data_IF_848686907584
#
_entry.id   IF_848686907584
#
_cell.length_a   1.000
_cell.length_b   1.000
_cell.length_c   1.000
_cell.angle_alpha   90.00
_cell.angle_beta   90.00
_cell.angle_gamma   90.00
#
_symmetry.space_group_name_H-M   'P 1'
#
loop_
_entity.id
_entity.type
_entity.pdbx_description
1 polymer ?
#
# COMPACT_ATOMS: atom_id res chain seq x y z
N UNK A 1 15.64 1.43 -22.59
CA UNK A 1 15.02 1.87 -21.79
C UNK A 1 14.77 0.95 -20.28
N UNK A 2 15.67 2.12 -19.49
CA UNK A 2 15.31 1.57 -18.23
C UNK A 2 14.11 0.85 -17.59
N UNK A 3 12.97 1.59 -18.29
CA UNK A 3 11.72 1.30 -17.15
C UNK A 3 11.36 0.22 -17.62
N UNK A 4 11.38 -0.44 -18.88
CA UNK A 4 11.09 -1.61 -19.24
C UNK A 4 11.36 -2.36 -18.37
N UNK A 5 12.20 -3.07 -17.73
CA UNK A 5 13.01 -4.11 -16.99
C UNK A 5 12.22 -3.94 -15.61
N UNK A 6 12.23 -2.82 -14.95
CA UNK A 6 11.50 -2.41 -13.48
C UNK A 6 9.60 -3.21 -13.70
N UNK A 7 9.24 -2.47 -15.07
CA UNK A 7 7.92 -2.94 -15.15
C UNK A 7 7.75 -4.24 -14.95
N UNK A 8 8.77 -4.87 -15.82
CA UNK A 8 8.36 -6.50 -15.79
C UNK A 8 8.75 -7.42 -14.43
N UNK A 9 10.02 -6.32 -13.14
CA UNK A 9 9.96 -6.98 -12.39
C UNK A 9 9.26 -6.84 -11.39
N UNK A 10 8.11 -5.53 -11.58
CA UNK A 10 7.16 -5.71 -10.59
C UNK A 10 6.25 -6.24 -10.42
N UNK A 11 5.82 -6.72 -12.07
CA UNK A 11 4.68 -7.44 -12.41
C UNK A 11 4.79 -9.04 -11.82
N UNK A 12 5.93 -9.74 -11.97
CA UNK A 12 6.37 -10.68 -11.70
C UNK A 12 6.14 -10.83 -10.12
N UNK A 13 6.79 -9.80 -9.48
CA UNK A 13 6.49 -9.88 -8.59
C UNK A 13 5.33 -10.22 -7.58
N UNK A 14 4.25 -9.41 -8.20
CA UNK A 14 3.31 -9.60 -8.29
C UNK A 14 1.88 -10.66 -8.42
N UNK A 15 2.44 -11.39 -9.81
CA UNK A 15 1.87 -12.20 -10.54
C UNK A 15 2.61 -13.57 -10.17
N UNK A 16 4.03 -13.97 -9.97
CA UNK A 16 4.22 -14.79 -9.77
C UNK A 16 5.07 -15.27 -8.64
N UNK A 17 5.71 -14.12 -7.94
CA UNK A 17 6.14 -14.78 -6.74
C UNK A 17 4.38 -14.26 -5.35
N UNK A 18 3.66 -13.63 -6.29
CA UNK A 18 2.92 -13.57 -4.97
C UNK A 18 3.15 -12.57 -3.68
N UNK A 19 3.84 -11.60 -3.76
CA UNK A 19 5.01 -10.73 -2.27
C UNK A 19 3.89 -11.12 -1.48
N UNK A 20 2.52 -10.35 -1.91
CA UNK A 20 1.42 -10.17 -0.65
C UNK A 20 0.41 -11.13 -0.48
N UNK A 21 0.90 -11.98 -1.32
CA UNK A 21 0.01 -13.34 -0.59
C UNK A 21 0.69 -14.28 0.61
N UNK A 22 -0.11 -14.29 1.40
CA UNK A 22 0.26 -15.64 2.57
C UNK A 22 -0.81 -17.08 2.81
N UNK A 23 -0.59 -18.11 3.27
CA UNK A 23 -1.56 -19.02 3.00
C UNK A 23 -2.73 -18.22 4.19
N UNK A 24 -2.46 -17.92 5.14
CA UNK A 24 -3.53 -17.31 6.09
C UNK A 24 -4.42 -15.45 5.57
N UNK A 25 -3.35 -14.98 5.06
CA UNK A 25 -3.33 -13.89 4.61
C UNK A 25 -3.38 -13.11 3.09
N UNK A 26 -4.75 -13.22 2.36
CA UNK A 26 -4.71 -13.29 0.80
C UNK A 26 -5.98 -12.60 0.64
N UNK A 27 -5.90 -12.34 -0.43
CA UNK A 27 -7.39 -11.51 -1.03
C UNK A 27 -8.43 -12.69 -1.23
N UNK A 28 -9.62 -12.37 -1.00
CA UNK A 28 -10.53 -13.52 -1.08
C UNK A 28 -12.07 -12.96 -1.92
N UNK A 29 -12.87 -13.99 -2.52
CA UNK A 29 -13.59 -13.52 -3.31
C UNK A 29 -14.88 -12.75 -2.70
N UNK A 30 -15.20 -11.56 -3.23
CA UNK A 30 -15.93 -10.89 -2.26
C UNK A 30 -15.46 -9.52 -1.60
N UNK A 31 -14.02 -9.98 -1.58
CA UNK A 31 -13.31 -8.67 -0.32
C UNK A 31 -13.23 -7.38 -1.29
N UNK A 32 -13.35 -6.28 0.13
CA UNK A 32 -13.37 -4.87 -0.17
C UNK A 32 -11.95 -4.75 0.18
N UNK A 33 -11.20 -4.32 -0.78
CA UNK A 33 -9.68 -4.27 -0.86
C UNK A 33 -9.32 -2.79 -0.86
N UNK A 34 -8.27 -2.61 -0.06
CA UNK A 34 -7.41 -1.26 0.07
C UNK A 34 -6.01 -1.48 -0.70
N UNK A 35 -5.39 -0.64 -1.69
CA UNK A 35 -4.20 -0.48 -2.35
C UNK A 35 -3.54 0.58 -2.44
N UNK A 36 -2.71 0.53 -0.99
CA UNK A 36 -2.17 1.73 -0.55
C UNK A 36 -0.69 1.86 -1.09
N UNK A 37 -0.33 2.45 -2.20
CA UNK A 37 0.83 2.60 -3.26
C UNK A 37 0.32 1.96 -4.23
N UNK A 38 -0.71 1.95 -5.50
CA UNK A 38 -1.08 1.17 -6.28
C UNK A 38 -0.63 1.46 -7.46
N UNK A 39 0.43 2.69 -7.23
CA UNK A 39 1.29 2.25 -8.82
C UNK A 39 0.77 2.43 -10.39
N UNK A 40 1.12 1.95 -10.91
CA UNK A 40 0.49 1.49 -12.33
C UNK A 40 -0.74 0.59 -11.84
N UNK A 41 -1.38 0.11 -11.04
CA UNK A 41 -1.90 -1.09 -10.92
C UNK A 41 -1.80 -2.66 -10.93
N UNK A 42 -0.48 -2.99 -11.10
CA UNK A 42 -0.73 -4.29 -10.43
C UNK A 42 -0.62 -5.41 -9.66
N UNK A 43 -0.72 -4.77 -8.18
CA UNK A 43 -1.29 -5.44 -7.57
C UNK A 43 -3.19 -5.16 -7.69
N UNK A 44 -3.54 -4.10 -7.81
CA UNK A 44 -4.96 -3.81 -8.15
C UNK A 44 -5.27 -5.15 -9.21
N UNK A 45 -4.72 -5.19 -10.25
CA UNK A 45 -5.60 -6.30 -11.13
C UNK A 45 -5.34 -7.83 -10.71
N UNK A 46 -4.22 -8.09 -9.83
CA UNK A 46 -4.56 -9.11 -8.80
C UNK A 46 -5.37 -9.72 -8.24
N UNK A 47 -5.41 -8.46 -7.31
CA UNK A 47 -6.67 -8.34 -6.23
C UNK A 47 -8.42 -8.83 -7.13
N UNK A 48 -7.80 -8.10 -8.15
CA UNK A 48 -9.23 -8.24 -8.77
C UNK A 48 -9.65 -9.47 -9.54
N UNK A 49 -8.50 -10.18 -9.97
CA UNK A 49 -8.17 -11.31 -10.33
C UNK A 49 -8.69 -12.55 -9.34
N UNK A 50 -8.37 -12.52 -8.35
CA UNK A 50 -8.60 -13.36 -7.09
C UNK A 50 -9.51 -12.85 -6.47
N UNK A 51 -10.68 -12.11 -7.07
CA UNK A 51 -12.58 -12.24 -6.96
C UNK A 51 -12.71 -11.19 -5.93
N UNK A 52 -11.68 -9.80 -5.96
CA UNK A 52 -11.98 -9.08 -5.27
C UNK A 52 -13.31 -8.21 -5.20
N UNK A 53 -14.42 -7.77 -4.91
CA UNK A 53 -15.41 -7.46 -5.61
C UNK A 53 -15.44 -5.90 -5.79
N UNK A 54 -14.44 -5.21 -5.04
CA UNK A 54 -13.97 -3.91 -5.33
C UNK A 54 -12.52 -3.83 -4.62
N UNK A 55 -11.78 -2.38 -5.04
CA UNK A 55 -10.39 -1.97 -4.98
C UNK A 55 -10.73 -0.79 -4.83
N UNK A 56 -10.31 0.04 -3.26
CA UNK A 56 -9.74 1.74 -3.38
C UNK A 56 -8.22 1.42 -3.76
N UNK A 57 -7.57 1.85 -4.98
CA UNK A 57 -6.50 2.04 -5.04
C UNK A 57 -5.92 3.37 -5.45
N UNK A 58 -5.05 3.70 -4.26
CA UNK A 58 -4.85 4.99 -3.45
C UNK A 58 -3.26 4.80 -4.17
N UNK A 59 -2.82 5.97 -5.03
CA UNK A 59 -1.27 6.53 -5.38
C UNK A 59 -1.45 8.09 -5.44
N UNK A 60 -0.32 8.86 -5.22
CA UNK A 60 -0.41 10.02 -5.13
C UNK A 60 0.43 10.64 -6.37
N UNK A 61 1.26 9.74 -7.06
CA UNK A 61 2.14 9.92 -7.92
C UNK A 61 1.04 10.11 -9.47
N UNK A 62 1.49 11.34 -10.33
CA UNK A 62 0.52 11.93 -11.45
C UNK A 62 1.19 10.82 -12.31
N UNK A 63 1.99 10.85 -12.58
CA UNK A 63 2.83 9.66 -13.87
C UNK A 63 2.50 8.22 -14.17
N UNK A 64 2.21 7.85 -12.41
CA UNK A 64 1.76 6.84 -12.49
C UNK A 64 0.20 6.76 -12.12
N UNK A 65 -0.53 7.58 -11.68
CA UNK A 65 -2.02 7.65 -12.09
C UNK A 65 -2.23 7.92 -13.42
N UNK A 66 -2.02 8.25 -14.36
CA UNK A 66 -2.15 8.66 -15.74
C UNK A 66 -1.75 6.71 -16.40
N UNK A 67 -0.74 5.77 -16.12
CA UNK A 67 -0.52 5.03 -16.55
C UNK A 67 -1.81 3.79 -15.90
N UNK A 68 -2.16 3.45 -14.73
CA UNK A 68 -3.30 3.28 -13.64
C UNK A 68 -4.28 3.60 -14.09
N UNK A 69 -4.47 4.76 -14.67
CA UNK A 69 -6.18 4.87 -15.46
C UNK A 69 -6.35 4.04 -16.54
N UNK A 70 -5.21 4.01 -17.78
CA UNK A 70 -4.78 3.66 -18.95
C UNK A 70 -5.08 1.77 -18.93
N UNK A 71 -3.95 1.68 -17.84
CA UNK A 71 -4.40 0.39 -16.98
C UNK A 71 -5.73 -0.49 -16.89
N UNK A 72 -6.65 0.38 -15.68
CA UNK A 72 -7.50 -0.30 -15.35
C UNK A 72 -8.91 0.68 -15.60
N UNK A 73 -8.60 1.33 -17.02
CA UNK A 73 -10.12 2.14 -17.63
C UNK A 73 -11.37 1.59 -17.48
N UNK A 74 -11.44 -0.18 -17.86
CA UNK A 74 -13.13 -0.85 -17.86
C UNK A 74 -13.12 -0.82 -16.01
N UNK A 75 -12.21 -1.21 -15.49
CA UNK A 75 -12.16 -1.36 -14.03
C UNK A 75 -12.81 -0.53 -12.92
N UNK A 76 -12.20 0.69 -13.68
CA UNK A 76 -12.76 2.28 -13.05
C UNK A 76 -13.84 2.43 -13.45
N UNK A 77 -14.43 2.13 -15.00
CA UNK A 77 -15.37 2.86 -15.51
C UNK A 77 -16.84 2.09 -14.91
N UNK A 78 -16.78 0.60 -15.00
CA UNK A 78 -17.77 -0.16 -14.24
C UNK A 78 -17.47 0.20 -12.54
N UNK A 79 -17.14 0.57 -11.96
CA UNK A 79 -17.14 0.81 -10.51
C UNK A 79 -16.59 -0.03 -9.61
N UNK A 80 -15.71 -1.49 -10.41
CA UNK A 80 -14.64 -2.22 -9.38
C UNK A 80 -13.38 -1.50 -8.96
N UNK A 81 -13.32 -0.89 -9.49
CA UNK A 81 -12.22 0.39 -8.97
C UNK A 81 -12.55 1.72 -8.86
N UNK A 82 -11.90 2.23 -7.38
CA UNK A 82 -11.74 3.83 -7.34
C UNK A 82 -10.24 3.99 -6.59
N UNK A 83 -10.00 4.99 -8.08
CA UNK A 83 -9.29 5.82 -7.80
C UNK A 83 -9.01 7.00 -7.26
N UNK A 84 -8.02 7.31 -5.96
CA UNK A 84 -8.06 8.25 -5.24
C UNK A 84 -6.26 8.90 -5.44
N UNK A 85 -6.83 10.10 -5.50
CA UNK A 85 -4.88 10.53 -6.12
C UNK A 85 -4.18 11.55 -5.52
N UNK A 86 -4.30 10.55 -4.00
CA UNK A 86 -3.43 11.56 -2.84
C UNK A 86 -2.52 10.30 -1.62
N UNK A 87 -2.10 10.34 -0.87
CA UNK A 87 -1.00 9.52 -0.43
C UNK A 87 -1.72 9.44 0.53
N UNK A 88 -1.03 8.23 1.91
CA UNK A 88 -1.43 7.93 2.83
C UNK A 88 -0.76 8.29 3.59
N UNK A 89 -1.65 8.82 5.07
CA UNK A 89 -0.88 9.36 6.02
C UNK A 89 -1.49 9.69 7.02
N UNK A 90 -0.93 10.20 8.89
CA UNK A 90 -1.76 10.22 9.89
C UNK A 90 -2.92 11.36 9.75
N UNK A 91 -2.41 12.25 9.04
CA UNK A 91 -3.32 13.47 9.15
C UNK A 91 -3.36 13.59 7.49
N UNK A 92 -4.79 14.29 7.72
CA UNK A 92 -5.61 14.69 6.06
C UNK A 92 -4.31 16.34 6.05
N UNK A 93 -3.74 16.96 4.52
CA UNK A 93 -3.20 17.88 4.39
C UNK A 93 -2.27 17.92 3.16
N UNK A 94 -1.26 18.54 3.29
CA UNK A 94 -0.18 18.42 1.86
C UNK A 94 1.43 18.37 2.72
N UNK A 95 1.73 17.42 1.77
CA UNK A 95 3.22 16.80 2.06
C UNK A 95 3.82 17.06 0.47
N UNK A 96 5.31 17.18 0.85
CA UNK A 96 6.08 17.22 -0.48
C UNK A 96 6.49 15.83 -0.82
N UNK A 97 6.45 15.47 -2.24
CA UNK A 97 6.88 14.12 -2.40
C UNK A 97 8.41 14.42 -3.02
N UNK A 98 9.26 13.46 -2.69
CA UNK A 98 10.56 13.88 -3.04
C UNK A 98 10.30 12.62 -4.12
N UNK A 99 10.57 13.28 -5.15
CA UNK A 99 10.66 12.38 -6.61
C UNK A 99 12.24 12.13 -6.93
N UNK A 100 12.40 10.64 -6.40
CA UNK A 100 14.04 10.20 -6.88
C UNK A 100 14.04 9.93 -8.17
N UNK A 101 15.34 10.58 -8.83
CA UNK A 101 15.29 10.61 -10.70
C UNK A 101 16.00 9.01 -11.20
N UNK A 102 15.81 7.73 -10.64
CA UNK A 102 15.91 6.43 -10.30
C UNK A 102 14.32 6.35 -10.57
N UNK A 103 13.79 5.82 -11.42
CA UNK A 103 12.36 5.49 -11.28
C UNK A 103 11.71 4.38 -10.66
N UNK A 104 12.49 4.00 -9.22
CA UNK A 104 12.13 2.83 -8.69
C UNK A 104 11.82 3.61 -7.47
N UNK A 105 11.51 4.31 -6.74
CA UNK A 105 11.27 4.41 -5.86
C UNK A 105 10.96 5.70 -5.51
N UNK A 106 9.86 6.10 -4.77
CA UNK A 106 9.35 7.57 -4.20
C UNK A 106 8.89 7.39 -2.74
N UNK A 107 9.79 7.92 -2.26
CA UNK A 107 9.99 8.20 -0.76
C UNK A 107 8.84 9.28 -0.41
N UNK A 108 7.69 9.28 0.29
CA UNK A 108 7.32 10.30 1.07
C UNK A 108 8.03 10.61 1.71
N UNK A 109 8.76 12.06 2.62
CA UNK A 109 9.23 12.22 4.02
C UNK A 109 10.81 12.38 3.88
N UNK A 110 11.16 13.42 3.99
CA UNK A 110 12.62 14.42 4.37
C UNK A 110 12.97 15.29 3.64
N UNK A 111 13.15 16.91 3.67
CA UNK A 111 13.28 17.43 2.92
C UNK A 111 14.84 17.38 2.47
N UNK A 112 15.24 16.59 1.65
CA UNK A 112 16.67 16.09 1.15
C UNK A 112 17.08 16.75 -0.29
N UNK A 113 17.67 17.89 -0.34
CA UNK A 113 17.92 19.29 -1.32
C UNK A 113 18.38 18.61 -2.59
N UNK A 114 17.57 17.47 -3.03
CA UNK A 114 17.74 17.07 -4.63
C UNK A 114 16.99 16.46 -5.33
N UNK A 115 15.84 17.27 -5.71
CA UNK A 115 15.01 16.68 -6.36
C UNK A 115 13.85 17.73 -6.72
N UNK A 116 13.25 17.48 -7.58
CA UNK A 116 12.21 18.68 -7.61
C UNK A 116 11.08 18.30 -7.07
N UNK A 117 10.73 18.74 -5.60
CA UNK A 117 9.47 18.38 -4.64
C UNK A 117 8.26 18.76 -5.61
N UNK A 118 7.52 17.58 -5.33
CA UNK A 118 6.05 17.78 -5.58
C UNK A 118 4.91 18.01 -4.56
N UNK A 119 3.75 18.87 -4.11
CA UNK A 119 3.63 18.80 -3.30
C UNK A 119 1.79 17.60 -3.35
N UNK A 120 2.12 17.11 -2.80
CA UNK A 120 0.89 15.97 -2.96
C UNK A 120 -0.06 16.28 -1.83
N UNK A 121 -1.34 15.79 -2.16
CA UNK A 121 -2.61 15.73 -1.22
C UNK A 121 -2.63 14.53 -0.14
N UNK A 122 -2.11 14.32 1.13
CA UNK A 122 -2.77 13.35 2.05
C UNK A 122 -3.75 13.33 2.91
N UNK A 123 -3.74 11.79 2.94
CA UNK A 123 -5.17 11.83 3.86
C UNK A 123 -4.97 10.38 4.55
N UNK A 124 -5.98 10.11 5.85
CA UNK A 124 -5.67 9.16 6.48
C UNK A 124 -6.60 8.34 5.95
N UNK A 125 -6.68 6.87 6.29
CA UNK A 125 -7.62 5.60 5.73
C UNK A 125 -8.73 5.97 6.43
N UNK A 126 -8.90 6.08 8.03
CA UNK A 126 -9.81 6.53 8.40
C UNK A 126 -10.77 7.41 8.09
N UNK A 127 -10.29 8.84 7.44
CA UNK A 127 -11.34 10.25 6.66
C UNK A 127 -11.60 9.79 5.03
N UNK A 128 -10.81 8.56 4.42
CA UNK A 128 -11.14 8.25 3.52
C UNK A 128 -11.78 7.25 3.04
N UNK A 129 -11.88 6.06 4.01
CA UNK A 129 -13.16 4.91 4.60
C UNK A 129 -14.64 6.23 4.74
N UNK A 130 -14.66 6.95 5.13
CA UNK A 130 -15.62 7.97 5.73
C UNK A 130 -16.45 9.12 4.14
N UNK A 131 -15.12 9.16 3.38
CA UNK A 131 -15.29 9.92 2.20
C UNK A 131 -16.18 9.41 1.37
N UNK A 132 -15.91 8.36 1.04
CA UNK A 132 -16.27 6.66 0.04
C UNK A 132 -17.13 6.10 0.56
N UNK A 133 -17.95 6.43 1.71
CA UNK A 133 -19.66 6.09 2.07
C UNK A 133 -18.36 3.98 2.16
N UNK A 134 -17.84 3.46 2.27
CA UNK A 134 -17.39 2.47 2.62
C UNK A 134 -18.21 1.45 3.81
N UNK A 135 -18.90 0.67 3.45
CA UNK A 135 -19.61 -0.36 4.28
C UNK A 135 -18.90 -1.39 4.97
N UNK A 136 -17.84 -1.57 4.26
CA UNK A 136 -16.47 -2.81 4.73
C UNK A 136 -15.06 -2.66 4.27
N UNK A 137 -14.44 -3.16 4.80
CA UNK A 137 -13.18 -3.35 4.45
C UNK A 137 -12.45 -4.65 4.62
N UNK A 138 -12.03 -5.51 4.19
CA UNK A 138 -11.51 -6.57 3.97
C UNK A 138 -10.12 -7.02 4.30
N UNK A 139 -9.53 -6.48 3.00
CA UNK A 139 -8.09 -6.21 3.01
C UNK A 139 -7.62 -5.13 2.74
N UNK A 140 -6.17 -5.05 3.24
CA UNK A 140 -5.46 -4.03 2.82
C UNK A 140 -3.82 -4.50 2.27
N UNK A 141 -3.33 -3.88 1.34
CA UNK A 141 -2.41 -3.72 0.84
C UNK A 141 -1.79 -2.61 0.94
N UNK A 142 -0.16 -2.17 2.23
CA UNK A 142 0.29 -1.45 2.01
C UNK A 142 1.70 -1.63 1.48
N UNK A 143 2.53 -0.58 0.19
CA UNK A 143 3.49 -0.39 0.01
C UNK A 143 3.83 0.76 -0.28
N UNK A 144 4.37 1.62 0.60
CA UNK A 144 4.07 3.36 0.19
C UNK A 144 5.50 4.41 0.81
N UNK A 145 6.63 3.63 0.60
CA UNK A 145 7.96 3.41 0.57
C UNK A 145 8.22 4.66 1.53
N UNK A 146 7.99 3.93 2.95
CA UNK A 146 8.13 3.96 4.21
C UNK A 146 7.36 5.42 5.08
N UNK A 147 6.14 5.29 4.36
CA UNK A 147 5.03 5.86 4.89
C UNK A 147 4.25 4.95 6.24
N UNK A 148 4.69 3.65 6.37
CA UNK A 148 3.71 2.96 6.96
C UNK A 148 3.13 3.06 8.08
N UNK A 149 4.20 3.24 8.86
CA UNK A 149 3.72 3.37 10.32
C UNK A 149 2.85 4.88 10.57
N UNK A 150 2.94 5.85 9.38
CA UNK A 150 2.05 7.37 9.61
C UNK A 150 0.77 6.52 8.97
N UNK A 151 0.90 5.78 7.76
CA UNK A 151 -0.54 5.33 6.99
C UNK A 151 -1.47 4.65 8.50
N UNK A 152 -0.88 3.87 9.21
CA UNK A 152 -1.42 3.08 10.13
C UNK A 152 -1.88 3.83 11.34
N UNK A 153 -1.16 4.95 11.43
CA UNK A 153 -1.60 5.65 12.82
C UNK A 153 -2.98 6.33 12.05
N UNK A 154 -3.09 6.84 11.31
CA UNK A 154 -4.22 7.25 10.47
C UNK A 154 -5.23 6.65 10.21
N UNK A 155 -5.68 4.68 10.71
CA UNK A 155 -6.14 3.72 10.18
C UNK A 155 -6.83 3.00 11.44
N UNK A 156 -6.99 3.98 12.49
CA UNK A 156 -7.17 3.54 14.00
C UNK A 156 -8.62 2.92 13.98
N UNK A 157 -9.72 3.45 13.60
CA UNK A 157 -10.69 3.57 13.42
C UNK A 157 -10.65 2.56 12.26
N UNK A 158 -10.95 2.23 11.26
CA UNK A 158 -10.61 1.23 10.53
C UNK A 158 -10.45 -0.01 10.52
N UNK A 159 -8.82 -0.05 11.31
CA UNK A 159 -8.38 -1.27 12.25
C UNK A 159 -9.58 -2.07 13.19
N UNK A 160 -10.14 -1.08 13.97
CA UNK A 160 -11.16 -1.32 15.13
C UNK A 160 -12.24 -1.74 14.98
N UNK A 161 -12.72 -1.13 13.66
CA UNK A 161 -14.16 -1.55 13.16
C UNK A 161 -14.72 -2.74 12.09
N UNK A 162 -13.33 -2.53 11.43
CA UNK A 162 -13.57 -3.80 9.75
C UNK A 162 -12.60 -5.10 10.10
N UNK A 163 -11.28 -4.54 11.31
CA UNK A 163 -10.20 -5.67 11.21
C UNK A 163 -9.78 -6.50 9.96
N UNK A 164 -9.38 -5.75 9.16
CA UNK A 164 -8.90 -6.45 7.62
C UNK A 164 -8.13 -7.40 8.03
N UNK A 165 -7.72 -8.13 7.02
CA UNK A 165 -6.28 -8.77 6.89
C UNK A 165 -5.73 -7.50 5.82
N UNK A 166 -4.21 -7.59 6.69
CA UNK A 166 -3.21 -6.90 6.21
C UNK A 166 -2.29 -7.29 6.15
N UNK A 167 -1.77 -6.94 4.86
CA UNK A 167 -0.16 -7.13 3.98
C UNK A 167 0.70 -6.17 3.81
N UNK A 168 1.72 -5.95 4.76
CA UNK A 168 2.23 -4.43 5.06
C UNK A 168 3.87 -4.47 4.48
N UNK A 169 4.63 -4.35 3.41
CA UNK A 169 5.53 -4.19 3.14
C UNK A 169 6.61 -3.31 4.65
N UNK A 170 7.48 -3.76 5.46
CA UNK A 170 8.38 -4.36 6.18
C UNK A 170 9.61 -3.94 5.91
N UNK A 171 10.37 -3.10 4.93
CA UNK A 171 11.75 -3.31 4.78
C UNK A 171 12.86 -1.87 4.86
N UNK A 172 11.15 -0.57 4.34
CA UNK A 172 11.61 0.81 3.90
C UNK A 172 12.56 1.55 5.03
N UNK A 173 12.17 1.22 6.28
CA UNK A 173 12.73 2.07 7.70
C UNK A 173 13.24 0.87 8.38
N UNK A 174 14.82 1.40 8.99
CA UNK A 174 15.09 0.83 10.52
C UNK A 174 14.41 0.33 11.03
N UNK A 175 13.88 -0.73 11.67
CA UNK A 175 13.41 -1.06 12.95
C UNK A 175 11.66 -1.24 12.48
N UNK A 176 11.22 -1.17 10.65
CA UNK A 176 9.87 -1.36 10.65
C UNK A 176 9.08 -2.75 10.67
N UNK A 177 9.39 -3.95 10.91
CA UNK A 177 8.90 -4.51 11.84
C UNK A 177 8.33 -4.48 13.12
N UNK A 178 9.23 -4.27 13.58
CA UNK A 178 8.54 -4.27 15.16
C UNK A 178 8.02 -3.19 15.55
N UNK A 179 7.74 -1.92 14.81
CA UNK A 179 7.54 -0.62 15.49
C UNK A 179 5.88 -1.00 14.22
N UNK A 180 5.93 -1.53 12.91
CA UNK A 180 4.83 -1.42 12.54
C UNK A 180 3.88 -2.65 13.33
N UNK A 181 4.17 -3.78 13.99
CA UNK A 181 3.64 -4.36 14.65
C UNK A 181 3.06 -3.78 15.70
N UNK A 182 4.00 -3.31 16.61
CA UNK A 182 3.42 -2.06 17.80
C UNK A 182 2.24 -1.49 17.12
N UNK A 183 2.46 -0.80 16.35
CA UNK A 183 1.03 0.29 16.16
C UNK A 183 -0.22 -0.39 15.68
N UNK A 184 0.11 -1.51 14.78
CA UNK A 184 -1.16 -2.45 14.77
C UNK A 184 -1.63 -3.24 15.85
N UNK A 185 -0.66 -3.93 16.87
CA UNK A 185 -1.28 -4.55 18.28
C UNK A 185 -1.88 -3.28 19.47
N UNK A 186 -1.47 -1.79 18.94
CA UNK A 186 -1.70 -0.86 19.97
C UNK A 186 -3.42 -0.33 19.18
N UNK A 187 -3.49 -0.69 17.96
CA UNK A 187 -5.41 0.04 17.94
C UNK A 187 -5.37 -1.28 17.93
N UNK A 188 -5.09 -2.44 18.00
CA UNK A 188 -6.07 -3.84 18.02
C UNK A 188 -5.11 -5.17 18.35
N UNK A 189 -5.02 -5.64 19.80
CA UNK A 189 -3.52 -6.25 20.50
C UNK A 189 -4.38 -8.37 20.07
N UNK A 190 -5.23 -8.52 19.47
CA UNK A 190 -5.43 -9.70 18.90
C UNK A 190 -4.99 -9.67 17.68
N UNK A 191 -4.42 -9.10 16.43
CA UNK A 191 -3.71 -9.41 15.19
C UNK A 191 -2.69 -10.52 15.80
N UNK A 192 -2.96 -11.34 15.23
CA UNK A 192 -2.14 -12.33 15.23
C UNK A 192 -0.63 -11.96 13.45
N UNK A 193 0.23 -12.18 14.10
CA UNK A 193 1.60 -11.80 12.62
C UNK A 193 2.69 -13.17 11.75
N UNK A 194 2.21 -12.83 10.96
CA UNK A 194 2.92 -13.53 10.07
C UNK A 194 3.81 -13.06 8.97
N UNK A 195 5.07 -13.37 8.56
CA UNK A 195 6.31 -12.95 7.62
C UNK A 195 6.18 -13.65 6.75
N UNK A 196 6.55 -13.49 5.39
CA UNK A 196 6.92 -14.22 4.27
C UNK A 196 8.46 -13.49 3.23
N UNK A 197 9.36 -14.45 3.14
CA UNK A 197 10.29 -13.91 2.74
C UNK A 197 11.21 -12.86 3.37
N UNK A 198 12.64 -12.71 3.32
CA UNK A 198 13.83 -12.16 4.04
C UNK A 198 14.37 -11.26 2.87
N UNK A 199 14.37 -9.67 3.44
CA UNK A 199 15.16 -8.99 2.46
C UNK A 199 16.49 -8.87 3.60
N UNK A 200 18.08 -8.15 2.72
CA UNK A 200 18.76 -7.82 3.96
C UNK A 200 18.66 -6.19 3.54
N UNK A 201 18.47 -5.71 4.72
CA UNK A 201 18.12 -4.43 5.15
C UNK A 201 19.30 -3.47 4.65
N UNK A 202 19.23 -2.14 4.56
CA UNK A 202 20.49 -1.44 4.20
C UNK A 202 21.57 -1.34 5.36
N UNK A 203 20.98 -1.95 6.64
CA UNK A 203 21.75 -2.47 8.05
C UNK A 203 22.65 -3.53 8.05
N UNK A 204 22.10 -4.42 6.66
CA UNK A 204 22.73 -5.84 6.91
C UNK A 204 21.90 -7.02 7.54
N UNK A 205 21.47 -6.39 8.01
CA UNK A 205 20.41 -7.42 8.64
C UNK A 205 19.51 -7.86 7.62
N UNK A 206 18.83 -9.14 8.21
CA UNK A 206 17.67 -9.95 7.29
C UNK A 206 16.67 -9.32 8.42
N UNK A 207 15.52 -8.89 7.73
CA UNK A 207 13.74 -8.63 7.74
C UNK A 207 12.87 -9.12 7.05
N UNK A 208 11.98 -9.28 7.50
CA UNK A 208 10.94 -9.58 6.74
C UNK A 208 10.47 -8.52 5.76
N UNK A 209 10.21 -9.09 4.57
CA UNK A 209 9.55 -8.39 3.25
C UNK A 209 8.56 -7.81 3.50
N UNK A 210 7.56 -8.82 3.77
CA UNK A 210 6.28 -8.52 4.45
C UNK A 210 6.00 -9.11 5.52
N UNK A 211 4.87 -7.89 6.75
CA UNK A 211 4.47 -8.89 7.50
C UNK A 211 2.89 -8.56 6.86
N UNK A 212 2.27 -10.15 7.66
CA UNK A 212 0.75 -10.33 7.34
C UNK A 212 -0.16 -10.45 8.48
N UNK A 213 -0.87 -9.48 9.00
CA UNK A 213 -1.89 -9.58 9.87
C UNK A 213 -3.34 -10.13 9.72
N UNK A 214 -3.62 -10.80 10.78
CA UNK A 214 -4.81 -11.67 10.71
C UNK A 214 -5.43 -12.34 12.51
N UNK A 215 -6.37 -12.33 11.89
CA UNK A 215 -7.51 -12.84 13.34
C UNK A 215 -7.98 -14.08 12.69
#
# INVERSE_FOLDING_TARGET
>A
MPGRDVIMHLQWEQTVERVYHHPLVHVRPGDVVIDCGAHIGGFTRVALQMGARMVVAIEPEPANLRAFQRNLAEEIKIGRVRLVPKGVWDSSGRLSLHLSSVGDSHSAVIPQNRGKDEAIEVTTLDALMTSLDLARVDFVKMDIEGSERKALLGARAMLLKWQPRLAISSYHQKGDPAEISSIVWQARSDYLVASKDLLKSNSGAMVPKVLFFYR
#
